data_IF_737453112996
#
_entry.id   IF_737453112996
#
_cell.length_a   1.000
_cell.length_b   1.000
_cell.length_c   1.000
_cell.angle_alpha   90.00
_cell.angle_beta   90.00
_cell.angle_gamma   90.00
#
_symmetry.space_group_name_H-M   'P 1'
#
loop_
_entity.id
_entity.type
_entity.pdbx_description
1 polymer ?
#
# COMPACT_ATOMS: atom_id res chain seq x y z
N UNK A 1 76.82 1.01 10.48
CA UNK A 1 75.66 0.16 9.16
C UNK A 1 74.51 -0.05 9.53
N UNK A 2 75.00 -1.49 10.84
CA UNK A 2 73.52 -2.50 11.38
C UNK A 2 72.40 -1.76 12.02
N UNK A 3 72.43 -0.56 12.60
CA UNK A 3 71.93 0.36 13.16
C UNK A 3 70.81 1.47 12.69
N UNK A 4 71.51 1.30 11.59
CA UNK A 4 70.65 2.21 10.32
C UNK A 4 69.72 1.20 10.03
N UNK A 5 69.91 0.32 9.19
CA UNK A 5 69.11 -0.53 8.49
C UNK A 5 67.77 -1.19 9.58
N UNK A 6 67.96 -1.42 10.94
CA UNK A 6 67.13 -1.67 11.79
C UNK A 6 66.00 -0.67 12.28
N UNK A 7 66.73 0.54 12.14
CA UNK A 7 65.54 1.53 12.01
C UNK A 7 64.65 1.86 11.05
N UNK A 8 64.92 1.75 9.70
CA UNK A 8 64.56 1.54 8.51
C UNK A 8 63.35 0.77 8.36
N UNK A 9 63.53 -0.43 8.91
CA UNK A 9 63.02 -1.21 8.97
C UNK A 9 61.51 -1.37 9.93
N UNK A 10 62.08 -1.11 11.00
CA UNK A 10 61.30 -0.43 11.95
C UNK A 10 60.09 0.53 11.60
N UNK A 11 60.32 1.51 10.97
CA UNK A 11 60.00 2.70 10.37
C UNK A 11 58.85 2.12 9.25
N UNK A 12 58.93 0.85 8.39
CA UNK A 12 58.56 0.45 7.44
C UNK A 12 57.48 -0.62 7.99
N UNK A 13 57.80 -1.10 9.08
CA UNK A 13 56.84 -2.46 10.09
C UNK A 13 55.75 -1.14 10.58
N UNK A 14 56.02 -0.25 10.93
CA UNK A 14 54.95 0.64 11.89
C UNK A 14 54.16 1.45 10.69
N UNK A 15 54.75 1.49 9.91
CA UNK A 15 53.90 2.14 8.16
C UNK A 15 53.19 1.27 8.24
N UNK A 16 53.22 -0.11 7.71
CA UNK A 16 52.40 -1.35 6.83
C UNK A 16 51.70 -1.57 8.25
N UNK A 17 51.62 -1.07 9.46
CA UNK A 17 50.24 -1.53 10.10
C UNK A 17 49.37 -0.97 10.73
N UNK A 18 50.27 0.66 10.24
CA UNK A 18 49.19 1.71 10.21
C UNK A 18 48.13 1.80 9.24
N UNK A 19 48.72 1.38 7.97
CA UNK A 19 47.99 1.36 6.55
C UNK A 19 46.76 0.28 6.43
N UNK A 20 47.36 -0.65 7.40
CA UNK A 20 46.63 -2.03 7.41
C UNK A 20 45.44 -1.82 8.13
N UNK A 21 46.09 -1.11 9.86
CA UNK A 21 44.64 -1.01 10.61
C UNK A 21 43.52 0.22 9.90
N UNK A 22 43.79 1.18 9.23
CA UNK A 22 43.66 1.96 8.41
C UNK A 22 42.39 1.64 7.69
N UNK A 23 42.76 0.41 6.91
CA UNK A 23 42.09 0.08 5.76
C UNK A 23 41.25 -0.52 6.44
N UNK A 24 41.51 -1.63 7.36
CA UNK A 24 40.45 -2.18 8.44
C UNK A 24 38.73 -1.04 8.46
N UNK A 25 39.63 -0.64 9.41
CA UNK A 25 38.57 0.87 10.10
C UNK A 25 37.44 1.27 8.67
N UNK A 26 38.54 1.79 7.42
CA UNK A 26 37.45 2.16 6.79
C UNK A 26 36.44 1.18 5.32
N UNK A 27 36.83 0.21 5.79
CA UNK A 27 36.17 -1.42 5.45
C UNK A 27 35.03 -1.45 6.82
N UNK A 28 35.18 -1.94 7.28
CA UNK A 28 34.34 -2.30 8.52
C UNK A 28 33.20 -1.40 8.85
N UNK A 29 33.71 0.37 8.65
CA UNK A 29 32.38 1.71 8.58
C UNK A 29 31.80 1.81 7.43
N UNK A 30 32.45 1.19 6.13
CA UNK A 30 31.42 0.81 4.72
C UNK A 30 30.64 -0.24 5.03
N UNK A 31 30.36 -1.36 5.26
CA UNK A 31 29.47 -2.51 5.76
C UNK A 31 28.76 -2.51 6.43
N UNK A 32 28.97 -1.55 6.92
CA UNK A 32 28.21 -1.24 8.78
C UNK A 32 26.80 0.19 7.73
N UNK A 33 27.45 0.75 6.57
CA UNK A 33 26.42 1.52 6.38
C UNK A 33 25.59 0.91 5.41
N UNK A 34 26.09 0.00 4.51
CA UNK A 34 25.18 -0.34 4.03
C UNK A 34 24.23 -1.59 4.26
N UNK A 35 24.88 -2.02 5.68
CA UNK A 35 23.42 -3.26 6.42
C UNK A 35 22.55 -2.13 6.97
N UNK A 36 22.77 -1.25 7.24
CA UNK A 36 21.26 0.05 7.74
C UNK A 36 20.32 0.39 7.15
N UNK A 37 21.35 0.66 5.72
CA UNK A 37 20.80 0.79 4.46
C UNK A 37 19.93 -0.01 3.96
N UNK A 38 19.74 -1.15 4.00
CA UNK A 38 19.36 -2.09 3.59
C UNK A 38 18.35 -2.33 4.17
N UNK A 39 18.30 -2.85 5.72
CA UNK A 39 17.24 -2.06 6.95
C UNK A 39 16.64 -0.68 7.14
N UNK A 40 16.98 -0.17 6.47
CA UNK A 40 16.13 0.39 6.09
C UNK A 40 15.51 0.95 4.94
N UNK A 41 15.83 0.16 3.85
CA UNK A 41 14.79 -0.12 2.34
C UNK A 41 13.42 -1.05 2.90
N UNK A 42 14.15 -2.52 3.99
CA UNK A 42 13.11 -3.62 3.88
C UNK A 42 11.90 -2.49 4.85
N UNK A 43 12.60 -1.63 5.83
CA UNK A 43 11.28 -1.07 6.87
C UNK A 43 10.55 0.28 5.89
N UNK A 44 11.08 0.56 4.97
CA UNK A 44 10.24 1.33 4.17
C UNK A 44 8.87 0.41 3.03
N UNK A 45 9.24 -0.82 2.91
CA UNK A 45 8.73 -1.41 1.97
C UNK A 45 7.81 -1.67 2.62
N UNK A 46 7.82 -2.95 3.74
CA UNK A 46 7.07 -3.16 4.80
C UNK A 46 5.95 -2.55 5.10
N UNK A 47 6.22 -0.77 5.32
CA UNK A 47 5.43 0.00 5.61
C UNK A 47 4.38 0.61 4.54
N UNK A 48 5.23 0.22 3.25
CA UNK A 48 4.01 0.82 2.27
C UNK A 48 3.40 -0.79 1.54
N UNK A 49 3.66 -1.48 2.04
CA UNK A 49 2.94 -3.32 2.16
C UNK A 49 1.68 -3.05 2.86
N UNK A 50 1.63 -2.46 4.38
CA UNK A 50 1.10 -2.67 5.31
C UNK A 50 -0.04 -1.20 4.90
N UNK A 51 0.21 -0.26 4.62
CA UNK A 51 -0.30 0.51 4.37
C UNK A 51 -1.47 0.73 2.83
N UNK A 52 -0.92 -0.68 2.05
CA UNK A 52 -1.64 -1.02 0.96
C UNK A 52 -2.71 -1.64 1.75
N UNK A 53 -2.08 -2.62 2.69
CA UNK A 53 -3.21 -3.77 3.15
C UNK A 53 -4.65 -2.91 4.11
N UNK A 54 -4.53 -1.70 4.65
CA UNK A 54 -4.91 -1.12 5.69
C UNK A 54 -6.09 -0.05 4.94
N UNK A 55 -5.29 0.16 3.82
CA UNK A 55 -6.46 0.70 2.59
C UNK A 55 -7.05 0.02 2.14
N UNK A 56 -6.41 -1.48 1.37
CA UNK A 56 -7.64 -2.31 0.94
C UNK A 56 -8.77 -2.46 1.99
N UNK A 57 -8.61 -2.96 3.45
CA UNK A 57 -9.27 -3.82 4.24
C UNK A 57 -10.45 -2.16 4.93
N UNK A 58 -9.48 -1.47 4.47
CA UNK A 58 -10.82 0.01 4.78
C UNK A 58 -11.64 0.00 3.39
N UNK A 59 -11.57 -0.04 2.10
CA UNK A 59 -12.46 -0.22 0.92
C UNK A 59 -13.38 -1.53 1.10
N UNK A 60 -12.96 -2.43 1.23
CA UNK A 60 -13.67 -3.75 1.29
C UNK A 60 -15.02 -3.49 2.45
N UNK A 61 -14.36 -3.04 3.84
CA UNK A 61 -15.39 -2.72 4.98
C UNK A 61 -16.48 -1.55 4.82
N UNK A 62 -16.07 -0.60 3.67
CA UNK A 62 -16.78 0.35 3.36
C UNK A 62 -17.44 -0.10 2.11
N UNK A 63 -17.46 -0.83 1.50
CA UNK A 63 -18.52 -1.40 0.04
C UNK A 63 -19.55 -2.37 0.83
N UNK A 64 -19.36 -3.30 2.11
CA UNK A 64 -19.58 -4.06 2.58
C UNK A 64 -20.81 -3.55 3.68
N UNK A 65 -20.54 -2.49 4.18
CA UNK A 65 -21.13 -0.77 4.80
C UNK A 65 -22.30 -0.39 4.01
N UNK A 66 -22.28 -0.19 2.63
CA UNK A 66 -22.46 0.38 1.92
C UNK A 66 -23.65 -0.82 1.27
N UNK A 67 -23.33 -2.12 1.07
CA UNK A 67 -24.44 -2.96 0.61
C UNK A 67 -25.49 -3.28 1.26
N UNK A 68 -24.67 -3.69 2.88
CA UNK A 68 -25.62 -3.86 3.60
C UNK A 68 -26.54 -2.29 4.00
N UNK A 69 -26.58 -1.31 3.63
CA UNK A 69 -27.34 -0.41 4.20
C UNK A 69 -28.57 -0.27 2.37
N UNK A 70 -28.20 -0.77 1.70
CA UNK A 70 -28.73 -0.33 0.38
C UNK A 70 -29.61 -1.39 0.43
N UNK A 71 -29.39 -3.02 0.78
CA UNK A 71 -29.88 -4.36 0.82
C UNK A 71 -31.24 -3.38 2.03
N UNK A 72 -30.51 -3.63 3.60
CA UNK A 72 -31.71 -3.35 4.64
C UNK A 72 -32.83 -2.02 3.68
N UNK A 73 -32.50 -1.29 3.08
CA UNK A 73 -33.27 -0.28 2.32
C UNK A 73 -34.38 -0.47 1.08
N UNK A 74 -33.80 -1.52 0.75
CA UNK A 74 -34.53 -2.22 -0.70
C UNK A 74 -35.73 -2.74 0.47
N UNK A 75 -35.44 -3.66 1.24
CA UNK A 75 -36.41 -5.17 2.50
C UNK A 75 -37.50 -4.19 2.70
N UNK A 76 -36.90 -2.72 3.54
CA UNK A 76 -37.93 -1.44 3.57
C UNK A 76 -39.21 -1.21 2.95
N UNK A 77 -38.69 -0.57 1.72
CA UNK A 77 -39.44 -0.26 0.54
C UNK A 77 -40.25 -1.20 -0.05
N UNK A 78 -39.53 -2.55 -0.23
CA UNK A 78 -40.24 -3.57 -0.64
C UNK A 78 -41.59 -4.12 0.51
N UNK A 79 -41.38 -4.31 2.00
CA UNK A 79 -42.19 -4.06 3.03
C UNK A 79 -43.47 -2.82 3.21
N UNK A 80 -42.96 -1.86 2.62
CA UNK A 80 -43.96 -0.91 2.49
C UNK A 80 -44.88 -0.75 1.27
N UNK A 81 -44.06 -1.30 -0.06
CA UNK A 81 -45.20 -1.22 -0.93
C UNK A 81 -45.96 -2.57 -1.26
N UNK A 82 -45.22 -3.74 -0.74
CA UNK A 82 -45.89 -5.04 -0.87
C UNK A 82 -47.34 -5.09 0.28
N UNK A 83 -47.12 -4.14 1.60
CA UNK A 83 -48.76 -4.06 2.47
C UNK A 83 -49.18 -2.88 1.98
N UNK A 84 -48.73 -1.72 1.51
CA UNK A 84 -49.46 -0.56 -0.13
C UNK A 84 -50.38 -1.08 -1.00
N UNK A 85 -49.94 -2.35 -1.43
CA UNK A 85 -50.55 -3.37 -2.80
C UNK A 85 -51.70 -4.09 -2.16
N UNK A 86 -51.18 -4.86 -0.90
CA UNK A 86 -52.14 -5.96 -0.48
C UNK A 86 -53.09 -4.82 -0.08
N UNK A 87 -53.01 -3.82 0.46
CA UNK A 87 -54.42 -3.01 0.91
C UNK A 87 -55.47 -2.37 -0.05
N UNK A 88 -54.57 -2.05 -1.25
CA UNK A 88 -55.37 -1.46 -2.49
C UNK A 88 -56.12 -2.97 -2.84
N UNK A 89 -55.68 -4.28 -3.36
CA UNK A 89 -56.42 -5.63 -3.96
C UNK A 89 -57.18 -5.71 -2.72
N UNK A 90 -57.40 -5.65 -1.39
CA UNK A 90 -58.14 -5.79 -0.39
C UNK A 90 -59.55 -4.80 -0.51
N UNK A 91 -59.21 -3.67 -0.98
CA UNK A 91 -60.45 -2.35 -1.44
C UNK A 91 -60.56 -2.52 -2.88
N UNK A 92 -60.37 -3.45 -3.57
CA UNK A 92 -60.76 -3.93 -5.23
C UNK A 92 -60.22 -2.71 -5.77
N UNK A 93 -59.04 -2.63 -5.39
CA UNK A 93 -58.00 -1.57 -5.91
C UNK A 93 -56.94 -2.12 -6.98
N UNK A 94 -57.10 -2.69 -7.69
CA UNK A 94 -56.00 -3.81 -8.34
C UNK A 94 -55.70 -3.03 -9.30
N UNK A 95 -55.55 -1.80 -10.24
CA UNK A 95 -54.95 -1.04 -10.94
C UNK A 95 -54.07 -0.44 -9.94
N UNK A 96 -54.00 -0.14 -9.20
CA UNK A 96 -53.36 0.54 -7.95
C UNK A 96 -52.43 -0.23 -7.43
N UNK A 97 -52.83 -1.53 -6.77
CA UNK A 97 -51.77 -2.42 -6.80
C UNK A 97 -51.09 -3.22 -7.39
N UNK A 98 -51.09 -3.39 -9.00
CA UNK A 98 -50.32 -3.57 -10.15
C UNK A 98 -49.46 -1.97 -10.38
N UNK A 99 -49.73 -0.85 -9.99
CA UNK A 99 -48.72 0.08 -10.30
C UNK A 99 -47.85 0.19 -8.57
N UNK A 100 -48.12 -0.22 -7.61
CA UNK A 100 -47.11 -0.35 -6.67
C UNK A 100 -46.01 -1.64 -6.71
N UNK A 101 -46.96 -2.42 -7.56
CA UNK A 101 -45.68 -3.69 -7.71
C UNK A 101 -44.43 -3.33 -8.87
N UNK A 102 -45.31 -2.93 -9.66
CA UNK A 102 -44.46 -1.80 -10.65
C UNK A 102 -43.14 -0.40 -10.79
N UNK A 103 -43.88 -0.35 -9.18
CA UNK A 103 -43.05 0.78 -8.59
C UNK A 103 -41.94 -0.22 -7.74
N UNK A 104 -41.92 -1.08 -7.06
CA UNK A 104 -41.13 -1.94 -6.14
C UNK A 104 -39.74 -2.06 -7.32
N UNK A 105 -40.64 -2.76 -8.60
CA UNK A 105 -39.67 -3.12 -9.12
C UNK A 105 -38.64 -1.94 -10.12
N UNK A 106 -38.90 -0.91 -10.21
CA UNK A 106 -38.53 0.37 -10.73
C UNK A 106 -37.13 0.50 -9.52
N UNK A 107 -37.29 0.56 -8.39
CA UNK A 107 -37.04 0.99 -7.59
C UNK A 107 -35.80 0.22 -6.89
N UNK A 108 -35.88 -1.15 -6.98
CA UNK A 108 -34.68 -2.28 -6.83
C UNK A 108 -33.72 -2.27 -7.97
N UNK A 109 -34.12 -2.07 -9.33
CA UNK A 109 -33.76 -1.97 -10.45
C UNK A 109 -32.98 -0.45 -10.43
N UNK A 110 -33.35 0.66 -9.52
CA UNK A 110 -32.14 1.61 -9.33
C UNK A 110 -31.36 1.31 -8.24
N UNK A 111 -31.85 0.69 -7.06
CA UNK A 111 -30.86 0.04 -5.65
C UNK A 111 -29.47 -0.75 -6.36
N UNK A 112 -29.83 -1.84 -7.59
CA UNK A 112 -28.80 -2.36 -8.08
C UNK A 112 -28.26 -1.31 -8.62
N UNK A 113 -28.58 -0.63 -9.73
CA UNK A 113 -27.37 0.30 -10.27
C UNK A 113 -26.87 1.63 -9.53
N UNK A 114 -27.11 1.28 -8.04
CA UNK A 114 -26.78 2.46 -7.40
C UNK A 114 -25.34 1.65 -6.65
N UNK A 115 -25.67 0.14 -6.10
CA UNK A 115 -24.66 -0.81 -6.01
C UNK A 115 -23.45 -0.81 -7.13
N UNK A 116 -23.75 -1.41 -8.12
CA UNK A 116 -22.74 -1.51 -9.65
C UNK A 116 -21.93 -0.28 -9.55
N UNK A 117 -22.92 1.01 -9.18
CA UNK A 117 -21.88 2.40 -9.13
C UNK A 117 -21.19 2.17 -8.13
N UNK A 118 -21.48 2.26 -6.99
CA UNK A 118 -20.71 2.39 -5.42
C UNK A 118 -19.56 0.98 -5.96
N UNK A 119 -19.70 -0.22 -6.44
CA UNK A 119 -18.66 -0.70 -6.45
C UNK A 119 -17.50 -0.42 -7.55
N UNK A 120 -17.69 -0.23 -8.24
CA UNK A 120 -17.29 0.33 -9.63
C UNK A 120 -16.14 1.86 -9.01
N UNK A 121 -16.74 2.74 -8.25
CA UNK A 121 -16.19 3.98 -7.37
C UNK A 121 -15.03 3.27 -6.62
N UNK A 122 -15.24 2.19 -5.77
CA UNK A 122 -14.46 1.60 -4.49
C UNK A 122 -13.02 1.12 -5.69
N UNK A 123 -13.89 0.06 -6.50
CA UNK A 123 -12.54 -0.30 -7.51
C UNK A 123 -11.52 0.81 -7.99
N UNK A 124 -12.07 1.76 -8.88
CA UNK A 124 -10.88 2.29 -9.46
C UNK A 124 -10.18 3.74 -8.11
N UNK A 125 -10.84 3.54 -7.03
CA UNK A 125 -10.60 3.85 -5.69
C UNK A 125 -9.20 3.19 -5.66
N UNK A 126 -8.97 1.50 -5.40
CA UNK A 126 -8.42 0.86 -4.72
C UNK A 126 -7.11 0.79 -5.86
N UNK A 127 -7.33 0.99 -7.14
CA UNK A 127 -6.05 0.54 -8.52
C UNK A 127 -5.65 2.00 -8.53
N UNK A 128 -6.32 3.28 -8.21
CA UNK A 128 -5.48 4.52 -7.50
C UNK A 128 -4.67 4.91 -6.70
N UNK A 129 -4.88 3.99 -5.69
CA UNK A 129 -4.30 3.71 -4.36
C UNK A 129 -3.07 3.15 -4.67
N UNK A 130 -3.35 1.88 -5.22
CA UNK A 130 -2.32 0.49 -6.08
C UNK A 130 -1.03 1.44 -6.49
N UNK A 131 -1.49 2.03 -8.27
CA UNK A 131 -0.72 2.90 -8.94
C UNK A 131 0.10 3.68 -7.77
N UNK A 132 -0.63 4.43 -6.81
CA UNK A 132 0.17 5.42 -6.17
C UNK A 132 1.35 4.97 -5.44
N UNK A 133 1.03 4.03 -4.34
CA UNK A 133 1.51 2.69 -3.63
C UNK A 133 3.25 2.30 -4.53
N UNK A 134 2.67 2.02 -5.79
CA UNK A 134 3.85 1.37 -6.73
C UNK A 134 5.04 2.36 -7.27
N UNK A 135 4.29 3.80 -7.50
CA UNK A 135 4.62 4.81 -7.89
C UNK A 135 5.59 5.68 -6.62
N UNK A 136 5.60 5.24 -5.67
CA UNK A 136 6.17 5.70 -4.50
C UNK A 136 6.93 4.31 -3.94
N UNK A 137 6.90 3.11 -4.05
CA UNK A 137 8.17 2.09 -3.69
C UNK A 137 9.01 2.22 -5.06
N UNK A 138 8.62 2.49 -6.17
CA UNK A 138 9.45 2.32 -7.32
C UNK A 138 10.97 3.97 -7.13
N UNK A 139 10.38 4.96 -6.56
CA UNK A 139 10.77 6.24 -5.96
C UNK A 139 11.82 5.98 -5.39
N UNK A 140 11.42 5.10 -3.89
CA UNK A 140 12.02 4.44 -2.56
C UNK A 140 13.47 4.06 -3.52
N UNK A 141 12.76 2.97 -3.98
CA UNK A 141 14.08 2.05 -4.79
C UNK A 141 15.42 2.71 -5.55
N UNK A 142 14.85 3.37 -6.33
CA UNK A 142 15.46 4.21 -7.26
C UNK A 142 16.73 5.27 -6.36
N UNK A 143 16.21 5.48 -5.00
CA UNK A 143 16.71 6.63 -4.29
C UNK A 143 17.83 5.65 -3.73
N UNK A 144 17.02 4.56 -2.82
CA UNK A 144 18.03 3.27 -2.65
C UNK A 144 19.03 2.80 -3.44
N UNK A 145 19.19 2.53 -4.71
CA UNK A 145 20.14 2.68 -5.66
C UNK A 145 20.90 3.27 -5.77
N UNK A 146 20.78 4.96 -5.75
CA UNK A 146 21.55 5.82 -6.52
C UNK A 146 22.42 6.17 -4.86
N UNK A 147 21.96 5.77 -3.70
CA UNK A 147 22.63 6.08 -2.59
C UNK A 147 23.57 4.72 -2.38
N UNK A 148 23.30 3.06 -2.85
CA UNK A 148 24.32 2.49 -2.70
C UNK A 148 25.29 2.81 -3.67
N UNK A 149 25.29 3.27 -5.22
CA UNK A 149 26.32 3.34 -6.07
C UNK A 149 26.85 4.40 -5.36
N UNK A 150 26.66 5.56 -4.71
CA UNK A 150 27.84 6.39 -3.70
C UNK A 150 28.00 5.92 -2.93
N UNK A 151 27.87 5.32 -2.25
CA UNK A 151 28.61 4.21 -1.13
C UNK A 151 29.70 3.50 -1.89
N UNK A 152 29.42 2.78 -2.96
CA UNK A 152 30.30 2.15 -3.88
C UNK A 152 31.32 3.14 -4.13
N UNK A 153 31.34 3.75 -5.00
CA UNK A 153 32.15 4.67 -5.52
C UNK A 153 32.72 5.41 -4.44
N UNK A 154 32.63 5.68 -3.39
CA UNK A 154 33.46 6.24 -2.06
C UNK A 154 34.53 4.90 -1.74
N UNK A 155 34.20 3.72 -1.70
CA UNK A 155 34.82 2.10 -1.53
C UNK A 155 35.75 2.32 -2.36
N UNK A 156 35.39 2.06 -3.75
CA UNK A 156 36.36 1.82 -4.76
C UNK A 156 37.45 3.22 -5.44
N UNK A 157 37.20 4.23 -4.86
CA UNK A 157 37.99 5.60 -5.13
C UNK A 157 38.28 5.74 -3.60
N UNK A 158 38.48 5.07 -3.13
CA UNK A 158 39.85 5.34 -1.83
C UNK A 158 40.68 4.18 -2.31
#
# INVERSE_FOLDING_TARGET
MKKALIKDTMIAAVAAVTILSFSNDVLADGDGIEERFDKRGDRIENRLDRKGDRIDERLDNKGDRVDRRLDKRGDRIDANLDRKSDRAEAAGHDKLAERLDRKGDRIDSRLDKRGDRVDRKLDKRGDRVDRKLDRRGNRVDQKLDRVGQRIDRRRNGS
#
